data_IF_028843336275
#
_entry.id   IF_028843336275
#
_cell.length_a   1.000
_cell.length_b   1.000
_cell.length_c   1.000
_cell.angle_alpha   90.00
_cell.angle_beta   90.00
_cell.angle_gamma   90.00
#
_symmetry.space_group_name_H-M   'P 1'
#
loop_
_entity.id
_entity.type
_entity.pdbx_description
1 polymer ?
#
# COMPACT_ATOMS: atom_id res chain seq x y z
N UNK A 1 1.87 -17.45 -8.78
CA UNK A 1 3.37 -18.01 -7.80
C UNK A 1 4.17 -18.09 -9.35
N UNK A 2 3.89 -18.29 -10.44
CA UNK A 2 5.56 -18.54 -11.61
C UNK A 2 6.04 -17.52 -12.13
N UNK A 3 5.30 -16.04 -12.54
CA UNK A 3 5.88 -14.83 -12.58
C UNK A 3 6.58 -14.57 -11.22
N UNK A 4 5.82 -14.61 -9.87
CA UNK A 4 6.68 -14.00 -8.83
C UNK A 4 8.22 -14.99 -8.95
N UNK A 5 8.16 -16.28 -9.03
CA UNK A 5 9.50 -17.22 -9.36
C UNK A 5 10.70 -17.09 -10.27
N UNK A 6 10.09 -16.04 -11.28
CA UNK A 6 10.74 -16.47 -12.83
C UNK A 6 11.43 -15.00 -12.68
N UNK A 7 10.23 -14.02 -12.15
CA UNK A 7 11.08 -12.92 -11.68
C UNK A 7 12.39 -12.50 -10.95
N UNK A 8 11.93 -13.28 -9.82
CA UNK A 8 13.16 -13.83 -8.55
C UNK A 8 14.15 -14.27 -9.26
N UNK A 9 13.90 -15.04 -10.36
CA UNK A 9 15.26 -15.99 -11.14
C UNK A 9 16.10 -15.37 -12.04
N UNK A 10 15.52 -14.41 -12.35
CA UNK A 10 15.86 -13.33 -13.22
C UNK A 10 16.75 -12.11 -13.26
N UNK A 11 16.32 -12.09 -11.31
CA UNK A 11 16.86 -10.61 -10.78
C UNK A 11 16.51 -9.14 -11.47
N UNK A 12 14.99 -9.29 -11.73
CA UNK A 12 14.68 -8.49 -12.10
C UNK A 12 14.85 -7.14 -11.42
N UNK A 13 15.75 -6.25 -11.55
CA UNK A 13 15.98 -5.33 -10.04
C UNK A 13 15.36 -4.11 -10.87
N UNK A 14 14.83 -4.23 -11.95
CA UNK A 14 14.16 -2.50 -12.23
C UNK A 14 12.72 -3.01 -11.97
N UNK A 15 11.95 -4.27 -11.13
CA UNK A 15 10.37 -4.26 -11.32
C UNK A 15 10.44 -4.22 -10.05
N UNK A 16 9.23 -3.17 -9.83
CA UNK A 16 8.65 -3.18 -8.32
C UNK A 16 7.31 -3.63 -8.41
N UNK A 17 6.68 -4.37 -7.34
CA UNK A 17 5.31 -4.68 -7.15
C UNK A 17 4.90 -3.95 -6.01
N UNK A 18 4.06 -2.84 -5.63
CA UNK A 18 3.20 -2.48 -4.66
C UNK A 18 1.58 -3.24 -3.75
N UNK A 19 1.73 -4.04 -2.82
CA UNK A 19 0.68 -4.76 -2.51
C UNK A 19 -0.02 -3.91 -2.08
N UNK A 20 -1.04 -3.39 -1.79
CA UNK A 20 -2.11 -2.68 -0.81
C UNK A 20 -2.69 -3.82 -0.41
N UNK A 21 -2.13 -3.91 1.10
CA UNK A 21 -2.51 -5.32 1.97
C UNK A 21 -3.41 -4.21 2.83
N UNK A 22 -4.78 -4.14 2.26
CA UNK A 22 -6.34 -2.98 3.22
C UNK A 22 -6.58 -3.97 4.31
N UNK A 23 -6.33 -5.84 4.01
CA UNK A 23 -6.63 -6.94 5.20
C UNK A 23 -8.41 -7.53 4.51
N UNK A 24 -9.16 -6.62 3.76
CA UNK A 24 -10.12 -6.89 3.58
C UNK A 24 -10.65 -7.56 2.52
N UNK A 25 -11.79 -8.60 2.11
CA UNK A 25 -12.34 -8.60 0.92
C UNK A 25 -13.70 -8.04 0.36
N UNK A 26 -14.73 -8.55 0.11
CA UNK A 26 -15.59 -7.73 -0.52
C UNK A 26 -16.39 -7.88 1.02
N UNK A 27 -16.97 -9.04 2.00
CA UNK A 27 -17.83 -8.96 3.09
C UNK A 27 -17.08 -9.25 4.05
N UNK A 28 -15.58 -9.53 4.39
CA UNK A 28 -14.91 -9.57 5.75
C UNK A 28 -13.18 -9.60 5.34
N UNK A 29 -12.20 -9.95 6.50
CA UNK A 29 -11.34 -9.93 6.28
C UNK A 29 -10.39 -10.91 5.16
N UNK A 30 -9.34 -11.26 4.57
CA UNK A 30 -8.84 -11.69 3.75
C UNK A 30 -8.24 -13.04 4.67
N UNK A 31 -7.89 -12.62 6.13
CA UNK A 31 -7.31 -13.90 6.96
C UNK A 31 -8.03 -13.72 8.11
N UNK A 32 -8.97 -13.80 8.44
CA UNK A 32 -9.36 -13.85 10.35
C UNK A 32 -8.33 -13.94 11.16
N UNK A 33 -7.82 -15.32 11.32
CA UNK A 33 -7.24 -15.89 12.13
C UNK A 33 -5.85 -15.71 11.75
N UNK A 34 -5.37 -15.12 10.82
CA UNK A 34 -3.91 -15.47 10.35
C UNK A 34 -3.19 -13.54 10.04
N UNK A 35 -2.13 -13.62 9.24
CA UNK A 35 -1.44 -12.03 9.18
C UNK A 35 -1.06 -12.72 7.67
N UNK A 36 -1.71 -11.96 6.72
CA UNK A 36 -1.79 -11.95 5.35
C UNK A 36 -0.13 -11.40 4.60
N UNK A 37 0.22 -10.73 5.64
CA UNK A 37 1.32 -9.70 4.95
C UNK A 37 2.71 -10.51 5.38
N UNK A 38 2.45 -11.56 6.95
CA UNK A 38 3.42 -12.12 7.04
C UNK A 38 3.85 -14.01 5.71
N UNK A 39 2.66 -14.17 5.68
CA UNK A 39 2.45 -15.31 4.25
C UNK A 39 3.03 -14.67 2.99
N UNK A 40 2.69 -13.48 2.68
CA UNK A 40 2.92 -12.70 1.67
C UNK A 40 4.90 -12.60 1.70
N UNK A 41 5.19 -11.89 2.67
CA UNK A 41 6.77 -12.07 3.31
C UNK A 41 7.62 -12.89 2.60
N UNK A 42 6.84 -13.87 3.53
CA UNK A 42 7.56 -15.34 2.85
C UNK A 42 7.97 -16.27 1.91
N UNK A 43 6.64 -15.62 0.78
CA UNK A 43 6.07 -16.35 -0.17
C UNK A 43 7.21 -15.27 -1.42
N UNK A 44 7.36 -13.93 -1.33
CA UNK A 44 8.53 -12.99 -1.95
C UNK A 44 10.03 -13.14 -1.67
N UNK A 45 10.04 -13.71 -0.23
CA UNK A 45 11.68 -13.87 -0.03
C UNK A 45 11.87 -15.10 -0.28
N UNK A 46 11.15 -16.32 -0.29
CA UNK A 46 11.23 -17.70 -0.79
C UNK A 46 11.18 -17.79 -2.36
N UNK A 47 11.10 -16.66 -3.12
CA UNK A 47 11.31 -16.48 -4.51
C UNK A 47 12.20 -15.56 -4.77
N UNK A 48 13.08 -15.39 -3.82
CA UNK A 48 14.62 -14.56 -4.37
C UNK A 48 13.93 -12.62 -4.65
N UNK A 49 12.67 -12.62 -4.09
CA UNK A 49 12.72 -10.71 -4.24
C UNK A 49 13.62 -10.50 -3.10
N UNK A 50 13.62 -8.77 -2.59
CA UNK A 50 13.77 -7.94 -1.66
C UNK A 50 12.42 -7.66 -0.98
N UNK A 51 11.62 -7.30 -0.17
CA UNK A 51 10.51 -7.45 0.74
C UNK A 51 10.65 -5.78 1.55
N UNK A 52 9.96 -5.12 1.45
CA UNK A 52 9.55 -3.71 2.55
C UNK A 52 8.61 -3.83 2.89
N UNK A 53 8.08 -4.05 3.98
CA UNK A 53 7.06 -3.94 4.71
C UNK A 53 6.83 -2.43 5.30
N UNK A 54 5.93 -1.29 4.97
CA UNK A 54 4.97 -0.52 5.19
C UNK A 54 4.06 -0.69 6.05
N UNK A 55 4.17 -0.80 7.58
CA UNK A 55 3.19 -1.11 8.17
C UNK A 55 2.78 -0.07 9.35
N UNK A 56 3.74 0.35 10.16
CA UNK A 56 2.98 1.06 10.97
C UNK A 56 3.27 2.67 10.41
N UNK A 57 3.00 3.34 10.68
CA UNK A 57 3.14 5.28 10.31
C UNK A 57 4.00 5.81 11.66
N UNK A 58 4.38 7.02 10.66
CA UNK A 58 5.26 7.87 11.76
C UNK A 58 4.89 8.04 13.31
N UNK A 59 3.56 8.04 13.54
CA UNK A 59 3.20 8.58 14.79
C UNK A 59 3.23 7.22 15.56
N UNK A 60 3.55 6.50 15.58
CA UNK A 60 3.70 4.70 16.20
C UNK A 60 5.61 4.98 16.51
N UNK A 61 6.63 5.51 15.70
CA UNK A 61 7.71 5.83 15.98
C UNK A 61 8.10 6.13 17.67
N UNK A 62 7.72 7.17 18.18
CA UNK A 62 7.75 7.76 20.03
C UNK A 62 7.11 6.21 20.71
N UNK A 63 6.11 5.96 20.37
CA UNK A 63 5.82 4.89 21.23
C UNK A 63 6.77 3.68 21.36
N UNK A 64 7.03 2.67 20.08
CA UNK A 64 8.00 2.15 19.52
C UNK A 64 9.28 2.39 20.03
N UNK A 65 9.73 3.51 20.17
CA UNK A 65 11.06 3.88 21.07
C UNK A 65 10.99 3.84 22.47
N UNK A 66 9.65 3.87 22.84
CA UNK A 66 10.17 3.58 24.41
C UNK A 66 9.76 1.97 24.67
N UNK A 67 9.42 1.28 24.12
CA UNK A 67 9.58 -0.45 23.85
C UNK A 67 10.46 -1.02 24.59
N UNK A 68 11.46 -0.72 25.60
CA UNK A 68 12.69 -1.20 25.53
C UNK A 68 12.83 -3.23 25.69
N UNK A 69 11.71 -3.37 25.99
CA UNK A 69 11.54 -4.68 26.45
C UNK A 69 11.07 -5.70 25.20
N UNK A 70 10.46 -4.99 24.48
CA UNK A 70 9.85 -5.49 23.28
C UNK A 70 8.64 -6.19 23.37
N UNK A 71 8.02 -5.63 24.87
CA UNK A 71 6.53 -5.76 25.00
C UNK A 71 5.21 -5.49 23.98
N UNK A 72 5.57 -4.18 23.68
CA UNK A 72 4.61 -3.90 22.45
C UNK A 72 4.74 -4.75 21.17
N UNK A 73 6.04 -4.81 20.83
CA UNK A 73 5.87 -5.55 19.75
C UNK A 73 5.93 -6.93 19.91
N UNK A 74 5.50 -7.79 20.95
CA UNK A 74 5.46 -8.96 21.23
C UNK A 74 3.55 -9.03 21.18
N UNK A 75 3.08 -8.20 21.57
CA UNK A 75 1.60 -7.97 20.96
C UNK A 75 1.09 -8.02 20.06
N UNK A 76 2.01 -6.37 19.01
CA UNK A 76 2.21 -6.61 17.75
C UNK A 76 2.42 -7.99 16.91
N UNK A 77 2.62 -8.65 17.55
CA UNK A 77 3.25 -9.98 16.30
C UNK A 77 2.00 -11.24 17.21
N UNK A 78 1.60 -10.84 18.31
CA UNK A 78 0.24 -11.55 18.46
C UNK A 78 -0.88 -11.28 17.65
N UNK A 79 -1.45 -10.03 17.54
CA UNK A 79 -2.70 -9.82 16.88
C UNK A 79 -2.81 -10.09 15.16
N UNK A 80 -4.06 -10.91 14.99
CA UNK A 80 -4.60 -11.22 13.93
C UNK A 80 -5.42 -10.14 13.09
N UNK A 81 -5.10 -10.46 11.77
CA UNK A 81 -5.65 -9.64 10.87
C UNK A 81 -7.23 -8.78 10.87
N UNK A 82 -7.99 -9.83 11.57
CA UNK A 82 -9.38 -9.67 12.10
C UNK A 82 -9.12 -8.76 13.04
N UNK A 83 -8.29 -8.88 14.42
CA UNK A 83 -7.98 -7.81 15.48
C UNK A 83 -7.44 -6.27 15.22
N UNK A 84 -6.64 -6.67 14.14
CA UNK A 84 -6.11 -5.21 13.49
C UNK A 84 -6.93 -4.02 13.34
N UNK A 85 -8.53 -5.04 12.20
CA UNK A 85 -9.20 -4.21 11.39
C UNK A 85 -9.72 -4.22 12.59
N UNK A 86 -11.00 -4.64 13.86
CA UNK A 86 -11.67 -3.97 14.74
C UNK A 86 -10.85 -2.87 15.33
N UNK A 87 -9.62 -2.90 15.61
CA UNK A 87 -9.12 -1.70 16.03
C UNK A 87 -9.32 -0.39 15.77
N UNK A 88 -9.19 -0.38 14.35
CA UNK A 88 -9.18 0.50 13.46
C UNK A 88 -10.73 1.02 13.33
N UNK A 89 -12.19 0.00 13.23
CA UNK A 89 -13.07 0.29 13.34
C UNK A 89 -13.80 0.67 14.52
N UNK A 90 -13.84 0.35 15.39
CA UNK A 90 -13.77 0.92 16.83
C UNK A 90 -13.60 2.42 17.71
N UNK A 91 -11.84 2.13 17.15
CA UNK A 91 -11.47 3.66 17.59
C UNK A 91 -10.64 3.54 18.73
N UNK A 92 -10.22 4.56 19.15
CA UNK A 92 -9.06 4.86 19.94
C UNK A 92 -9.47 3.71 21.24
N UNK A 93 -10.66 4.65 22.35
CA UNK A 93 -10.96 3.66 23.56
C UNK A 93 -10.63 2.26 23.15
N UNK A 94 -11.59 1.83 22.52
CA UNK A 94 -11.56 0.42 22.07
C UNK A 94 -10.00 -0.15 21.89
N UNK A 95 -9.32 0.47 21.08
CA UNK A 95 -7.43 0.12 20.63
C UNK A 95 -6.72 0.32 22.32
N UNK A 96 -7.26 1.23 23.15
CA UNK A 96 -6.59 1.32 24.31
C UNK A 96 -6.86 -0.14 25.38
N UNK A 97 -8.07 -0.32 25.47
CA UNK A 97 -8.61 -1.44 26.10
C UNK A 97 -8.31 -2.82 25.60
N UNK A 98 -8.52 -2.72 24.21
CA UNK A 98 -8.32 -4.25 23.85
C UNK A 98 -6.78 -4.72 23.13
N UNK A 99 -6.18 -3.79 23.12
CA UNK A 99 -4.54 -3.59 22.32
C UNK A 99 -3.73 -3.45 23.74
N UNK A 100 -3.56 -2.01 24.02
CA UNK A 100 -2.96 -1.24 24.97
C UNK A 100 -2.93 -2.30 26.40
N UNK A 101 -4.10 -2.47 26.80
CA UNK A 101 -4.51 -2.70 27.89
C UNK A 101 -4.47 -4.43 28.21
N UNK A 102 -3.66 -5.09 27.52
CA UNK A 102 -3.57 -6.44 27.34
C UNK A 102 -1.91 -6.43 28.07
N UNK A 103 -1.59 -5.95 28.81
CA UNK A 103 -0.15 -5.55 29.46
C UNK A 103 -0.27 -4.06 30.10
N UNK A 104 0.58 -4.36 31.23
CA UNK A 104 0.20 -2.63 31.89
C UNK A 104 1.43 -1.74 31.44
N UNK A 105 2.49 -2.65 31.51
CA UNK A 105 3.74 -2.25 30.95
C UNK A 105 3.76 -1.08 29.72
N UNK A 106 2.95 -1.91 28.71
CA UNK A 106 2.34 -1.55 27.50
C UNK A 106 1.50 -0.74 27.08
N UNK A 107 0.40 -0.34 28.22
CA UNK A 107 -0.57 0.50 28.44
C UNK A 107 0.09 2.11 28.76
N UNK A 108 1.21 1.78 29.88
CA UNK A 108 1.55 2.78 30.38
C UNK A 108 2.35 3.80 29.25
N UNK A 109 2.83 2.96 28.18
CA UNK A 109 3.72 3.67 26.97
C UNK A 109 2.53 5.00 26.29
N UNK A 110 1.72 4.69 26.32
CA UNK A 110 0.18 5.75 25.82
C UNK A 110 -0.28 6.41 26.78
N UNK A 111 -0.39 6.33 27.88
CA UNK A 111 -0.84 7.39 29.05
C UNK A 111 -1.00 8.51 28.91
N UNK A 112 0.16 9.38 28.03
CA UNK A 112 -0.06 10.70 27.86
C UNK A 112 -0.90 10.97 26.58
N UNK A 113 -1.52 10.35 25.80
CA UNK A 113 -2.05 9.85 24.64
C UNK A 113 -3.75 10.12 24.45
N UNK A 114 -4.25 10.73 24.09
CA UNK A 114 -6.00 10.94 24.20
C UNK A 114 -6.02 9.35 23.06
N UNK A 115 -7.75 9.04 23.82
CA UNK A 115 -8.27 8.14 22.64
C UNK A 115 -8.38 8.68 21.22
N UNK A 116 -8.40 9.97 20.75
CA UNK A 116 -8.15 10.24 19.76
C UNK A 116 -7.13 10.54 19.29
N UNK A 117 -6.31 10.43 20.17
CA UNK A 117 -4.77 10.26 19.51
C UNK A 117 -4.09 9.06 19.03
N UNK A 118 -4.89 7.76 19.85
CA UNK A 118 -4.49 6.48 19.77
C UNK A 118 -5.43 6.45 17.91
N UNK A 119 -6.99 6.78 17.91
CA UNK A 119 -7.40 6.45 16.75
C UNK A 119 -6.30 7.03 15.06
N UNK A 120 -5.54 7.97 15.25
CA UNK A 120 -4.85 8.68 14.86
C UNK A 120 -3.65 8.16 14.43
N UNK A 121 -3.48 7.14 14.95
CA UNK A 121 -2.11 6.62 15.03
C UNK A 121 -2.61 5.45 13.33
N UNK A 122 -2.01 5.84 12.83
CA UNK A 122 -1.93 5.42 10.93
C UNK A 122 -0.98 4.12 10.87
N UNK A 123 -2.23 3.01 9.84
CA UNK A 123 -0.89 1.88 9.07
C UNK A 123 -0.07 2.86 8.32
N UNK A 124 1.11 2.71 8.13
CA UNK A 124 2.31 2.94 7.73
C UNK A 124 2.26 3.57 5.54
N UNK A 125 1.07 2.33 5.28
CA UNK A 125 0.59 2.54 3.58
C UNK A 125 -0.27 3.82 3.68
N UNK A 126 -0.23 4.93 4.58
CA UNK A 126 -0.97 6.07 4.55
C UNK A 126 -0.17 7.17 5.28
N UNK A 127 1.13 6.62 5.25
CA UNK A 127 2.03 7.53 5.54
C UNK A 127 2.96 8.14 4.95
N UNK A 128 2.73 9.61 4.35
CA UNK A 128 3.38 9.93 2.67
C UNK A 128 5.11 9.64 3.12
N UNK A 129 5.77 10.27 4.62
CA UNK A 129 7.10 9.62 4.70
C UNK A 129 7.43 8.15 4.49
N UNK A 130 6.87 7.07 5.17
CA UNK A 130 6.90 5.96 4.98
C UNK A 130 7.03 5.45 3.61
N UNK A 131 5.95 5.51 2.79
CA UNK A 131 5.76 5.43 1.58
C UNK A 131 6.77 6.31 1.07
N UNK A 132 7.24 7.43 1.08
CA UNK A 132 8.37 7.72 0.08
C UNK A 132 9.75 7.11 0.42
N UNK A 133 9.98 6.74 1.59
CA UNK A 133 11.29 6.07 2.37
C UNK A 133 11.20 4.24 1.57
N UNK A 134 9.99 4.14 1.61
CA UNK A 134 9.66 2.50 0.91
C UNK A 134 10.21 2.71 -0.53
N UNK A 135 9.56 3.28 -1.35
CA UNK A 135 10.00 3.54 -2.90
C UNK A 135 11.40 4.12 -3.03
N UNK A 136 12.18 5.35 -2.29
CA UNK A 136 13.14 5.64 -2.67
C UNK A 136 13.80 4.23 -2.84
N UNK A 137 13.84 3.72 -1.00
CA UNK A 137 14.97 2.30 -1.06
C UNK A 137 14.49 1.33 -2.36
N UNK A 138 13.15 1.02 -2.68
CA UNK A 138 12.92 -0.01 -3.55
C UNK A 138 13.65 0.39 -4.96
N UNK A 139 13.49 2.02 -5.72
CA UNK A 139 14.07 2.24 -6.69
C UNK A 139 15.96 2.20 -6.50
N UNK A 140 15.92 2.16 -5.32
CA UNK A 140 17.81 1.90 -5.35
C UNK A 140 18.00 0.98 -4.76
N UNK A 141 17.63 -0.52 -4.87
CA UNK A 141 17.26 -1.56 -4.33
C UNK A 141 18.03 -2.40 -6.27
N UNK A 142 19.19 -3.07 -5.32
CA UNK A 142 19.75 -3.68 -7.20
C UNK A 142 19.98 -5.10 -6.78
N UNK A 143 19.84 -5.87 -7.53
CA UNK A 143 20.52 -7.57 -8.21
C UNK A 143 19.06 -7.97 -7.65
N UNK A 144 17.94 -7.69 -7.69
CA UNK A 144 16.59 -8.32 -7.00
C UNK A 144 15.24 -7.82 -7.46
N UNK A 145 14.49 -8.19 -7.78
CA UNK A 145 13.05 -7.54 -7.68
C UNK A 145 12.52 -6.75 -6.47
N UNK A 146 12.07 -5.93 -5.90
CA UNK A 146 11.08 -5.62 -4.87
C UNK A 146 9.94 -5.80 -5.08
N UNK A 147 9.54 -6.04 -3.74
CA UNK A 147 8.12 -5.91 -3.37
C UNK A 147 7.76 -4.70 -1.88
N UNK A 148 6.58 -3.99 -2.33
CA UNK A 148 6.28 -3.25 -0.88
C UNK A 148 5.30 -3.64 -0.37
N UNK A 149 5.09 -4.25 0.83
CA UNK A 149 3.95 -4.56 1.33
C UNK A 149 3.70 -3.61 2.22
N UNK A 150 2.39 -2.70 1.43
CA UNK A 150 1.65 -1.30 2.62
C UNK A 150 0.75 -2.29 3.29
N UNK A 151 0.67 -1.91 4.70
CA UNK A 151 -0.49 -1.92 5.37
C UNK A 151 -1.24 -0.93 5.07
N UNK A 152 -2.42 -0.75 5.10
CA UNK A 152 -3.72 0.29 4.21
C UNK A 152 -4.85 0.02 5.39
N UNK A 153 -6.03 0.88 5.18
CA UNK A 153 -6.92 0.76 6.20
C UNK A 153 -8.30 0.98 4.31
N UNK A 154 -8.90 0.20 4.13
CA UNK A 154 -9.67 0.15 3.22
C UNK A 154 -10.75 1.47 3.94
N UNK A 155 -11.05 2.19 2.57
CA UNK A 155 -12.33 3.27 2.67
C UNK A 155 -11.75 4.35 3.54
N UNK A 156 -10.01 4.36 3.43
CA UNK A 156 -9.63 5.47 4.20
C UNK A 156 -9.97 7.32 4.21
N UNK A 157 -10.24 7.38 5.16
CA UNK A 157 -10.39 9.14 5.37
C UNK A 157 -11.94 9.00 4.93
N UNK A 158 -12.54 8.12 4.72
CA UNK A 158 -14.53 7.73 4.33
C UNK A 158 -14.97 8.01 5.52
N UNK A 159 -14.53 8.65 7.05
CA UNK A 159 -15.11 8.85 8.28
C UNK A 159 -15.80 7.60 8.76
N UNK A 160 -17.27 7.63 9.35
CA UNK A 160 -17.23 6.09 9.25
C UNK A 160 -17.74 4.84 9.37
N UNK A 161 -17.71 4.84 8.05
CA UNK A 161 -17.08 3.49 7.07
C UNK A 161 -15.83 3.29 6.86
N UNK A 162 -15.09 3.99 7.24
CA UNK A 162 -13.40 3.47 7.30
C UNK A 162 -13.18 2.04 8.16
N UNK A 163 -12.42 1.36 7.54
CA UNK A 163 -12.60 0.23 8.03
C UNK A 163 -13.58 -1.16 8.35
N UNK A 164 -15.18 -0.36 7.81
CA UNK A 164 -15.75 -1.39 8.05
C UNK A 164 -16.14 -2.36 7.08
N UNK A 165 -16.74 -3.09 7.61
CA UNK A 165 -16.78 -4.82 6.74
C UNK A 165 -17.86 -4.58 5.32
N UNK A 166 -18.57 -3.25 5.38
CA UNK A 166 -19.63 -2.87 4.69
C UNK A 166 -18.99 -2.05 3.54
N UNK A 167 -17.46 -1.68 3.84
CA UNK A 167 -17.13 -0.34 3.20
C UNK A 167 -17.03 -1.01 1.50
N UNK A 168 -17.15 -1.96 1.26
CA UNK A 168 -17.07 -2.24 -0.28
C UNK A 168 -18.60 -2.11 -0.95
N UNK A 169 -19.59 -2.14 -0.03
CA UNK A 169 -20.80 -2.29 -0.38
C UNK A 169 -21.58 -0.73 -0.78
N UNK A 170 -20.53 0.13 -0.15
CA UNK A 170 -20.95 1.97 -0.39
C UNK A 170 -20.94 2.57 -1.94
N UNK A 171 -21.77 2.55 -2.01
CA UNK A 171 -21.97 3.07 -3.93
C UNK A 171 -21.97 4.59 -3.35
N UNK A 172 -22.33 5.19 -2.52
CA UNK A 172 -22.44 6.65 -2.30
C UNK A 172 -21.91 6.77 -0.94
N UNK A 173 -21.21 7.78 -1.03
CA UNK A 173 -20.81 8.77 0.51
C UNK A 173 -21.78 9.65 0.94
N UNK A 174 -22.19 9.99 1.71
CA UNK A 174 -22.82 11.18 2.29
C UNK A 174 -22.26 12.29 2.34
N UNK A 175 -22.97 13.73 2.16
CA UNK A 175 -22.41 14.93 2.42
C UNK A 175 -21.15 14.79 3.29
N UNK A 176 -21.94 14.48 4.53
CA UNK A 176 -21.00 14.59 6.07
C UNK A 176 -19.64 13.74 5.64
N UNK A 177 -20.31 12.70 4.73
CA UNK A 177 -18.54 11.71 4.74
C UNK A 177 -17.82 13.10 3.83
N UNK A 178 -18.48 13.29 2.48
CA UNK A 178 -17.48 14.01 1.65
C UNK A 178 -16.55 15.41 2.07
N UNK A 179 -17.85 15.91 3.40
CA UNK A 179 -16.93 16.86 3.90
C UNK A 179 -15.92 16.61 4.73
N UNK A 180 -16.23 15.61 5.95
CA UNK A 180 -15.02 14.74 6.45
C UNK A 180 -13.87 14.45 5.69
N UNK A 181 -14.39 14.04 4.51
CA UNK A 181 -13.06 13.51 3.39
C UNK A 181 -12.29 15.23 2.92
N UNK A 182 -12.71 15.67 2.67
CA UNK A 182 -12.20 17.09 2.21
C UNK A 182 -11.40 17.75 3.17
N UNK A 183 -11.83 17.82 4.49
CA UNK A 183 -11.33 18.81 5.28
C UNK A 183 -9.63 17.94 6.01
N UNK A 184 -10.07 16.55 6.26
CA UNK A 184 -8.78 15.73 6.81
C UNK A 184 -7.91 15.70 5.57
N UNK A 185 -7.88 16.08 4.30
CA UNK A 185 -7.10 16.01 3.28
C UNK A 185 -7.10 17.32 2.86
N UNK A 186 -7.27 18.22 3.31
CA UNK A 186 -7.36 19.72 2.82
C UNK A 186 -7.83 20.03 1.02
N UNK A 187 -8.92 19.79 0.63
CA UNK A 187 -9.18 19.45 -0.72
C UNK A 187 -9.74 20.86 -0.93
N UNK A 188 -9.05 21.78 -1.84
CA UNK A 188 -10.11 23.27 -1.59
C UNK A 188 -11.01 23.43 -2.55
N UNK A 189 -11.90 22.67 -2.23
CA UNK A 189 -13.65 22.82 -2.54
C UNK A 189 -13.98 23.15 -1.41
N UNK A 190 -15.68 24.36 -2.20
CA UNK A 190 -16.45 25.08 -0.94
C UNK A 190 -17.19 23.57 -1.20
N UNK A 191 -18.50 24.20 -0.01
CA UNK A 191 -19.50 23.14 0.49
C UNK A 191 -20.60 23.05 -0.59
N UNK A 192 -20.74 24.26 -1.50
CA UNK A 192 -21.33 24.33 -2.49
C UNK A 192 -21.37 23.92 -4.04
N UNK A 193 -19.70 23.37 -4.17
CA UNK A 193 -19.33 22.57 -4.71
C UNK A 193 -19.20 21.48 -4.80
N UNK A 194 -19.55 20.70 -3.47
CA UNK A 194 -18.99 19.51 -3.08
C UNK A 194 -19.09 18.37 -3.60
N UNK A 195 -20.44 18.55 -3.53
CA UNK A 195 -21.85 17.08 -4.09
C UNK A 195 -21.31 16.77 -6.16
N UNK A 196 -20.88 18.26 -6.47
CA UNK A 196 -20.40 17.81 -8.41
C UNK A 196 -19.03 17.46 -8.19
N UNK A 197 -18.27 17.00 -7.01
CA UNK A 197 -16.81 16.36 -7.52
C UNK A 197 -16.00 17.15 -8.53
N UNK A 198 -15.67 18.23 -8.00
CA UNK A 198 -15.07 19.15 -9.08
C UNK A 198 -13.48 18.27 -9.22
N UNK A 199 -12.86 18.48 -10.42
CA UNK A 199 -11.75 18.32 -10.78
C UNK A 199 -11.02 18.95 -9.70
N UNK A 200 -9.97 18.80 -9.42
CA UNK A 200 -8.62 19.75 -8.82
C UNK A 200 -7.57 20.07 -9.75
N UNK A 201 -7.17 21.23 -9.98
CA UNK A 201 -5.84 21.84 -11.27
C UNK A 201 -4.89 22.36 -10.01
N UNK A 202 -3.66 22.13 -9.84
CA UNK A 202 -2.82 23.12 -9.20
C UNK A 202 -2.99 24.39 -10.35
N UNK A 203 -2.51 25.56 -9.37
CA UNK A 203 -2.23 26.69 -10.14
C UNK A 203 -0.93 26.25 -10.81
N UNK A 204 -0.57 27.29 -11.94
CA UNK A 204 0.70 26.79 -13.21
C UNK A 204 1.99 27.41 -12.34
N UNK A 205 1.91 28.21 -11.41
CA UNK A 205 2.94 29.29 -11.02
C UNK A 205 3.50 28.04 -9.07
N UNK A 206 2.37 27.03 -8.72
CA UNK A 206 2.47 26.47 -7.58
C UNK A 206 3.64 25.66 -7.60
N UNK A 207 4.11 25.46 -6.45
CA UNK A 207 5.29 24.64 -6.49
C UNK A 207 5.00 22.85 -6.40
N UNK A 208 3.85 22.65 -6.40
CA UNK A 208 3.65 21.55 -6.94
C UNK A 208 3.27 20.85 -8.23
N UNK A 209 2.82 21.84 -8.82
CA UNK A 209 2.81 21.90 -10.44
C UNK A 209 4.15 21.94 -10.99
N UNK A 210 5.13 22.88 -10.66
CA UNK A 210 6.37 22.84 -11.00
C UNK A 210 6.89 21.81 -10.72
N UNK A 211 6.89 21.22 -9.72
CA UNK A 211 7.61 19.81 -8.99
C UNK A 211 6.83 19.02 -10.40
N UNK A 212 5.80 19.01 -10.23
CA UNK A 212 5.06 17.44 -11.19
C UNK A 212 5.77 17.80 -12.91
N UNK A 213 5.98 18.62 -13.20
CA UNK A 213 6.03 19.51 -14.58
C UNK A 213 7.85 18.52 -14.78
N UNK A 214 8.38 19.50 -13.83
CA UNK A 214 10.08 18.96 -14.00
C UNK A 214 10.29 17.44 -13.96
N UNK A 215 9.41 16.78 -12.94
CA UNK A 215 9.84 15.43 -12.43
C UNK A 215 9.17 14.74 -14.09
N UNK A 216 8.26 14.81 -14.07
CA UNK A 216 7.08 14.40 -16.13
C UNK A 216 8.61 14.46 -17.29
N UNK A 217 9.24 15.76 -17.16
CA UNK A 217 9.98 16.11 -18.26
C UNK A 217 11.01 15.22 -17.80
N UNK A 218 11.60 15.21 -17.23
CA UNK A 218 13.11 14.25 -16.86
C UNK A 218 12.97 12.65 -16.75
N UNK A 219 11.63 12.38 -16.60
CA UNK A 219 11.02 11.24 -17.14
C UNK A 219 10.60 11.10 -18.62
N UNK A 220 10.64 12.19 -19.50
CA UNK A 220 10.45 11.86 -20.99
C UNK A 220 9.04 12.79 -21.10
N UNK A 221 8.42 13.30 -20.74
CA UNK A 221 6.64 13.91 -20.55
C UNK A 221 5.67 12.78 -20.27
N UNK A 222 4.46 13.26 -20.29
CA UNK A 222 3.70 12.81 -20.08
C UNK A 222 3.09 11.81 -20.84
N UNK A 223 3.79 11.41 -22.19
CA UNK A 223 3.33 10.16 -22.52
C UNK A 223 4.78 9.52 -23.24
N UNK A 224 5.56 8.33 -22.64
CA UNK A 224 6.77 7.91 -22.93
C UNK A 224 6.66 7.75 -24.09
N UNK A 225 7.91 8.39 -24.97
CA UNK A 225 7.94 8.61 -26.47
C UNK A 225 8.46 6.72 -26.78
N UNK A 226 7.61 5.83 -27.46
CA UNK A 226 7.74 4.64 -28.11
C UNK A 226 9.22 5.12 -28.85
N UNK A 227 10.22 4.38 -28.65
CA UNK A 227 11.24 4.03 -29.80
C UNK A 227 10.75 2.77 -30.58
N UNK A 228 10.46 3.01 -31.70
CA UNK A 228 10.66 1.83 -32.63
C UNK A 228 11.75 1.25 -33.19
N UNK A 229 12.70 0.14 -33.07
CA UNK A 229 13.84 0.13 -33.83
C UNK A 229 12.93 -0.99 -35.22
N UNK A 230 13.30 -0.51 -36.11
CA UNK A 230 13.27 -1.55 -37.82
C UNK A 230 13.98 -2.41 -37.67
N UNK A 231 13.73 -3.33 -36.58
CA UNK A 231 14.40 -4.33 -36.41
C UNK A 231 14.02 -5.38 -37.85
N UNK A 232 14.65 -5.19 -39.22
CA UNK A 232 13.96 -5.68 -40.15
C UNK A 232 14.48 -7.43 -40.29
N UNK A 233 13.45 -8.23 -39.30
CA UNK A 233 13.76 -9.64 -39.07
C UNK A 233 13.93 -10.41 -40.50
N UNK A 234 14.94 -10.89 -40.50
CA UNK A 234 14.96 -11.93 -41.76
C UNK A 234 14.10 -13.18 -41.56
N UNK A 235 13.24 -13.45 -42.67
CA UNK A 235 12.27 -14.34 -42.73
C UNK A 235 13.37 -15.76 -42.72
N UNK A 236 13.21 -16.74 -41.39
CA UNK A 236 13.46 -18.28 -41.50
C UNK A 236 13.24 -18.82 -43.08
N UNK A 237 14.20 -19.13 -43.70
CA UNK A 237 14.32 -20.21 -44.74
C UNK A 237 13.30 -21.35 -44.79
N UNK A 238 12.18 -20.90 -45.60
CA UNK A 238 10.83 -22.19 -45.51
C UNK A 238 11.43 -23.45 -46.10
N UNK A 239 12.84 -23.92 -46.46
CA UNK A 239 13.06 -25.32 -45.98
C UNK A 239 13.49 -25.75 -44.56
N UNK A 240 13.83 -24.74 -44.37
CA UNK A 240 14.16 -25.53 -42.87
C UNK A 240 13.16 -26.27 -42.00
N UNK A 241 11.89 -25.77 -42.36
CA UNK A 241 10.36 -26.06 -41.94
C UNK A 241 9.91 -26.75 -42.89
N UNK A 242 10.80 -27.48 -43.82
CA UNK A 242 10.07 -28.12 -45.05
C UNK A 242 9.75 -29.45 -44.74
N UNK A 243 10.29 -29.89 -43.76
CA UNK A 243 10.21 -31.43 -42.38
C UNK A 243 8.75 -31.42 -42.35
N UNK A 244 8.44 -30.09 -41.60
CA UNK A 244 7.51 -29.73 -40.82
C UNK A 244 5.83 -30.09 -41.56
N UNK A 245 6.18 -29.59 -42.55
CA UNK A 245 5.06 -29.34 -43.82
C UNK A 245 4.40 -30.81 -44.27
N UNK A 246 5.39 -31.29 -44.63
CA UNK A 246 5.19 -32.85 -44.95
C UNK A 246 4.51 -33.55 -43.94
N UNK A 247 4.27 -33.14 -42.73
CA UNK A 247 3.57 -34.05 -41.66
C UNK A 247 4.61 -35.00 -41.13
N UNK A 248 4.03 -36.31 -39.92
CA UNK A 248 4.81 -37.25 -39.75
C UNK A 248 4.26 -38.64 -40.10
N UNK A 249 4.61 -39.47 -41.17
CA UNK A 249 4.06 -40.73 -41.18
C UNK A 249 3.92 -41.48 -39.96
N UNK A 250 2.51 -41.75 -39.44
CA UNK A 250 1.77 -41.84 -38.36
C UNK A 250 2.59 -43.65 -38.27
#
# INVERSE_FOLDING_TARGET
KGAIGLAGRESLENLIFVVNCNLQRLDGPVRGNHKIIQELEREFRGSGWNVIKVIWGRLWDPILARDKKGLLQELMDKVVDGELQNFKAKGGAYTREKFFGQNKEVLEMVDDLSDEDIYKLNRGGHDPYKVYAAYHKAVNTKGAPTVILALTTKGYGTGSREADNTTHQVKKLTIENLKSFRDRFDIPVNDDELEKLPYIKFDSSSKEQKYLMETRQKLGGFLPARKFQDIALKKPDSELFGKYFSGSDG
#
